data_IF_590573487313
#
_entry.id   IF_590573487313
#
_cell.length_a   1.000
_cell.length_b   1.000
_cell.length_c   1.000
_cell.angle_alpha   90.00
_cell.angle_beta   90.00
_cell.angle_gamma   90.00
#
_symmetry.space_group_name_H-M   'P 1'
#
loop_
_entity.id
_entity.type
_entity.pdbx_description
1 polymer ?
#
# COMPACT_ATOMS: atom_id res chain seq x y z
N UNK A 1 -6.59 -15.17 14.34
CA UNK A 1 -6.99 -14.64 13.19
C UNK A 1 -6.09 -13.31 12.71
N UNK A 2 -5.11 -13.48 11.54
CA UNK A 2 -4.19 -12.50 11.68
C UNK A 2 -4.81 -11.57 10.93
N UNK A 3 -4.81 -10.27 11.49
CA UNK A 3 -4.88 -8.69 10.64
C UNK A 3 -3.54 -8.56 10.60
N UNK A 4 -3.73 -7.67 9.24
CA UNK A 4 -2.78 -6.79 8.38
C UNK A 4 -2.42 -5.72 9.61
N UNK A 5 -1.48 -5.26 10.06
CA UNK A 5 -1.22 -3.90 11.04
C UNK A 5 -1.48 -2.72 9.98
N UNK A 6 -2.18 -1.31 10.37
CA UNK A 6 -2.44 -0.53 9.94
C UNK A 6 -1.65 0.43 10.50
N UNK A 7 -0.53 1.25 9.29
CA UNK A 7 -0.04 2.40 9.90
C UNK A 7 -0.31 3.42 9.00
N UNK A 8 0.20 4.30 9.64
CA UNK A 8 -0.45 5.83 8.88
C UNK A 8 0.31 6.16 7.79
N UNK A 9 -0.03 6.87 7.14
CA UNK A 9 0.06 7.09 5.11
C UNK A 9 1.52 7.87 5.54
N UNK A 10 1.49 8.35 6.54
CA UNK A 10 2.81 9.63 6.89
C UNK A 10 3.76 8.61 7.38
N UNK A 11 3.68 7.83 8.03
CA UNK A 11 4.41 6.46 8.33
C UNK A 11 5.15 5.71 7.38
N UNK A 12 4.31 5.56 7.06
CA UNK A 12 4.76 4.64 5.38
C UNK A 12 5.61 5.49 4.61
N UNK A 13 5.26 6.64 3.93
CA UNK A 13 6.09 6.82 3.38
C UNK A 13 7.53 7.40 3.93
N UNK A 14 7.47 7.41 5.45
CA UNK A 14 8.86 8.05 5.96
C UNK A 14 9.91 6.56 6.05
N UNK A 15 8.63 5.31 6.18
CA UNK A 15 9.16 3.80 5.97
C UNK A 15 10.12 4.07 4.88
N UNK A 16 9.47 4.18 3.31
CA UNK A 16 9.89 4.35 2.39
C UNK A 16 11.15 4.91 1.57
N UNK A 17 10.94 6.34 2.40
CA UNK A 17 12.04 7.04 2.01
C UNK A 17 13.25 6.96 2.82
N UNK A 18 13.14 6.16 3.95
CA UNK A 18 14.72 5.79 4.82
C UNK A 18 15.02 4.19 4.17
N UNK A 19 14.20 3.42 2.76
CA UNK A 19 14.70 2.28 2.05
C UNK A 19 14.30 1.46 3.29
N UNK A 20 13.32 1.41 4.29
CA UNK A 20 13.02 0.24 5.03
C UNK A 20 12.02 -0.41 4.43
N UNK A 21 11.41 0.22 3.53
CA UNK A 21 10.10 -0.70 3.31
C UNK A 21 9.91 -0.28 1.44
N UNK A 22 8.84 -1.25 0.82
CA UNK A 22 8.51 -1.46 -0.36
C UNK A 22 7.06 -1.11 -0.57
N UNK A 23 6.91 -0.31 -1.19
CA UNK A 23 5.49 0.21 -0.95
C UNK A 23 4.77 -0.24 -2.30
N UNK A 24 3.63 -1.09 -2.21
CA UNK A 24 2.87 -2.00 -3.16
C UNK A 24 1.55 -1.91 -3.20
N UNK A 25 1.24 -1.38 -4.50
CA UNK A 25 -0.33 -0.55 -4.80
C UNK A 25 -0.98 -1.85 -6.04
N UNK A 26 -1.89 -2.06 -4.48
CA UNK A 26 -2.86 -3.42 -4.95
C UNK A 26 -4.04 -2.94 -5.83
N UNK A 27 -4.22 -1.58 -6.17
CA UNK A 27 -4.90 -1.11 -6.90
C UNK A 27 -4.84 -1.30 -8.58
N UNK A 28 -5.90 -1.46 -9.42
CA UNK A 28 -6.36 -1.68 -10.78
C UNK A 28 -5.04 -0.83 -11.35
N UNK A 29 -4.94 -0.89 -12.63
CA UNK A 29 -4.15 0.01 -13.26
C UNK A 29 -5.36 1.45 -13.70
N UNK A 30 -6.75 0.98 -14.21
CA UNK A 30 -7.46 2.28 -13.79
C UNK A 30 -8.01 3.31 -12.94
N UNK A 31 -7.70 2.43 -11.71
CA UNK A 31 -8.29 3.46 -10.19
C UNK A 31 -6.47 4.49 -10.29
N UNK A 32 -5.16 3.82 -10.59
CA UNK A 32 -4.04 4.40 -10.57
C UNK A 32 -4.15 5.72 -11.16
N UNK A 33 -4.52 5.31 -12.64
CA UNK A 33 -4.67 6.58 -14.23
C UNK A 33 -5.81 7.37 -13.14
N UNK A 34 -6.58 7.38 -12.99
CA UNK A 34 -8.26 7.94 -12.31
C UNK A 34 -7.86 9.01 -11.05
N UNK A 35 -6.47 8.22 -9.93
CA UNK A 35 -6.79 8.99 -8.88
C UNK A 35 -5.21 9.14 -9.02
N UNK A 36 -4.12 8.84 -9.19
CA UNK A 36 -2.88 8.82 -8.99
C UNK A 36 -2.28 7.89 -8.33
N UNK A 37 -1.31 8.45 -8.01
CA UNK A 37 -0.63 6.91 -7.04
C UNK A 37 0.99 7.80 -6.34
N UNK A 38 1.35 6.92 -5.06
CA UNK A 38 2.56 7.20 -4.28
C UNK A 38 3.66 7.06 -5.29
N UNK A 39 4.48 8.31 -5.34
CA UNK A 39 5.71 8.25 -6.03
C UNK A 39 6.57 6.77 -5.78
N UNK A 40 7.10 6.06 -6.69
CA UNK A 40 7.88 5.03 -6.50
C UNK A 40 7.22 3.78 -5.81
N UNK A 41 5.96 3.67 -6.15
CA UNK A 41 4.83 2.78 -5.82
C UNK A 41 4.56 1.85 -6.89
N UNK A 42 4.81 0.79 -6.75
CA UNK A 42 4.92 -0.14 -7.91
C UNK A 42 3.51 -1.40 -7.65
N UNK A 43 2.66 -1.07 -9.00
CA UNK A 43 1.70 -1.78 -9.16
C UNK A 43 1.80 -3.50 -8.84
N UNK A 44 0.88 -3.98 -7.90
CA UNK A 44 0.69 -5.29 -8.62
C UNK A 44 0.04 -6.20 -8.24
N UNK A 45 -0.19 -7.08 -8.09
CA UNK A 45 -1.79 -8.08 -8.73
C UNK A 45 -1.90 -8.40 -7.34
N UNK A 46 -3.39 -8.11 -6.57
CA UNK A 46 -3.49 -8.77 -5.09
C UNK A 46 -3.26 -10.31 -5.67
N UNK A 47 -4.08 -11.09 -6.38
CA UNK A 47 -4.02 -12.44 -6.61
C UNK A 47 -2.46 -12.79 -6.39
N UNK A 48 -1.39 -12.83 -6.84
CA UNK A 48 -0.11 -13.02 -6.78
C UNK A 48 0.13 -12.56 -5.29
N UNK A 49 -0.21 -11.87 -4.26
CA UNK A 49 0.11 -11.14 -3.30
C UNK A 49 -0.80 -12.14 -2.03
N UNK A 50 -1.90 -12.41 -2.50
CA UNK A 50 -2.66 -13.30 -1.35
C UNK A 50 -2.23 -15.22 -1.55
N UNK A 51 -2.03 -15.49 -2.69
CA UNK A 51 -0.73 -16.53 -3.01
C UNK A 51 0.55 -16.25 -2.11
N UNK A 52 1.14 -15.92 -2.48
CA UNK A 52 2.93 -14.79 -1.81
C UNK A 52 2.77 -13.50 -1.15
N UNK A 53 2.16 -13.90 0.00
CA UNK A 53 2.56 -11.89 0.31
C UNK A 53 3.40 -12.12 1.05
N UNK A 54 4.04 -10.42 1.07
CA UNK A 54 5.42 -10.22 1.37
C UNK A 54 5.61 -10.11 2.76
N UNK A 55 7.00 -9.86 2.86
CA UNK A 55 7.14 -10.29 4.13
C UNK A 55 7.20 -8.44 5.43
N UNK A 56 7.63 -8.92 6.45
CA UNK A 56 7.81 -7.26 7.27
C UNK A 56 8.39 -6.15 6.33
N UNK A 57 9.25 -6.03 5.58
CA UNK A 57 9.48 -4.92 4.46
C UNK A 57 8.45 -3.91 3.75
N UNK A 58 7.07 -5.12 3.29
CA UNK A 58 6.25 -4.58 2.18
C UNK A 58 5.28 -3.98 3.21
N UNK A 59 4.83 -2.72 2.36
CA UNK A 59 3.48 -1.69 2.89
C UNK A 59 2.53 -2.26 1.60
N UNK A 60 1.33 -2.43 1.98
CA UNK A 60 0.45 -2.29 0.96
C UNK A 60 -0.37 -1.33 0.94
N UNK A 61 -0.68 -0.73 -0.28
CA UNK A 61 -1.92 0.54 -0.61
C UNK A 61 -3.20 -0.30 -1.52
N UNK A 62 -4.09 0.49 -1.13
CA UNK A 62 -5.86 -0.21 -1.69
C UNK A 62 -6.33 0.92 -1.46
N UNK A 63 -7.57 0.95 -2.44
CA UNK A 63 -8.33 2.19 -2.43
C UNK A 63 -9.02 2.41 -1.06
N UNK A 64 -9.18 1.83 -0.62
CA UNK A 64 -9.90 1.98 1.02
C UNK A 64 -9.30 0.93 2.15
N UNK A 65 -8.21 0.49 1.85
CA UNK A 65 -7.84 -0.49 2.63
C UNK A 65 -8.77 -1.96 3.01
N UNK A 66 -9.50 -2.39 1.56
CA UNK A 66 -10.08 -3.27 1.96
C UNK A 66 -9.18 -4.71 1.27
N UNK A 67 -8.88 -4.78 0.11
CA UNK A 67 -7.97 -5.29 -0.51
C UNK A 67 -6.19 -6.45 0.23
N UNK A 68 -6.08 -5.41 1.24
CA UNK A 68 -4.55 -5.80 1.31
C UNK A 68 -5.19 -6.43 2.79
N UNK A 69 -6.24 -6.63 3.24
CA UNK A 69 -6.90 -7.49 5.12
C UNK A 69 -6.50 -8.57 3.75
N UNK A 70 -6.11 -9.57 2.67
CA UNK A 70 -5.77 -10.52 2.58
C UNK A 70 -4.17 -10.76 2.03
N UNK A 71 -3.28 -10.12 2.52
CA UNK A 71 -2.02 -10.08 1.86
C UNK A 71 -1.16 -10.32 3.53
N UNK A 72 -2.00 -10.40 5.10
CA UNK A 72 -1.08 -9.87 5.96
C UNK A 72 -0.24 -11.25 6.69
N UNK A 73 -0.08 -12.63 5.69
CA UNK A 73 0.39 -13.81 6.44
C UNK A 73 1.47 -13.76 6.63
N UNK A 74 2.55 -12.64 5.94
CA UNK A 74 4.12 -12.73 6.32
C UNK A 74 4.64 -11.50 6.96
N UNK A 75 3.69 -10.61 7.51
CA UNK A 75 4.04 -9.73 8.03
C UNK A 75 3.78 -8.13 7.53
N UNK A 76 3.53 -8.64 6.71
CA UNK A 76 3.65 -7.11 5.30
C UNK A 76 2.54 -6.49 6.52
N UNK A 77 2.46 -4.80 6.26
CA UNK A 77 1.87 -4.10 6.23
C UNK A 77 0.55 -3.05 5.82
N UNK A 78 0.08 -2.41 5.92
CA UNK A 78 -0.67 -1.75 4.97
C UNK A 78 -1.00 -0.26 5.61
N UNK A 79 -1.50 0.93 4.51
CA UNK A 79 -1.49 1.85 4.98
C UNK A 79 -3.34 2.66 5.55
N UNK A 80 -3.03 2.63 6.17
CA UNK A 80 -4.08 3.00 7.61
C UNK A 80 -5.24 3.87 6.28
N UNK A 81 -6.74 3.28 5.93
CA UNK A 81 -7.56 3.82 5.66
C UNK A 81 -7.07 4.06 4.05
N UNK A 82 -6.22 3.47 3.80
CA UNK A 82 -5.30 3.27 1.54
C UNK A 82 -5.38 4.70 1.27
N UNK A 83 -5.59 4.66 -0.10
CA UNK A 83 -5.52 6.11 -0.58
C UNK A 83 -6.13 7.36 -0.12
N UNK A 84 -7.03 6.93 0.44
CA UNK A 84 -7.80 8.06 1.01
C UNK A 84 -6.82 8.55 1.93
N UNK A 85 -6.54 7.63 3.24
CA UNK A 85 -5.08 7.82 4.15
C UNK A 85 -4.03 8.49 3.54
N UNK A 86 -3.72 8.33 2.45
CA UNK A 86 -2.18 9.14 1.84
C UNK A 86 -2.97 10.56 1.56
N UNK A 87 -4.23 10.68 0.91
CA UNK A 87 -4.61 12.17 0.41
C UNK A 87 -4.33 13.16 1.39
N UNK A 88 -5.32 12.68 2.41
CA UNK A 88 -5.59 13.34 3.66
C UNK A 88 -4.15 13.65 4.55
N UNK A 89 -3.69 12.72 4.46
CA UNK A 89 -1.76 13.40 5.15
C UNK A 89 -1.18 14.08 3.78
N UNK A 90 -2.10 14.35 3.35
CA UNK A 90 -1.06 15.52 2.05
C UNK A 90 0.30 15.22 1.24
N UNK A 91 0.37 14.05 1.44
CA UNK A 91 1.63 13.28 0.94
C UNK A 91 1.45 13.54 -0.88
N UNK A 92 2.81 13.77 -1.38
CA UNK A 92 3.31 13.42 -2.82
C UNK A 92 2.12 12.75 -3.12
N UNK A 93 1.94 12.77 -4.73
CA UNK A 93 1.09 12.35 -5.34
C UNK A 93 1.68 12.55 -6.71
N UNK A 94 1.69 11.22 -7.99
CA UNK A 94 2.14 11.44 -9.20
C UNK A 94 0.95 11.05 -10.19
N UNK A 95 1.00 11.34 -11.25
CA UNK A 95 -0.48 11.14 -12.39
C UNK A 95 0.01 11.31 -13.44
N UNK A 96 -0.39 10.51 -14.54
CA UNK A 96 -0.21 10.53 -15.67
C UNK A 96 -0.31 12.03 -16.60
#
# INVERSE_FOLDING_TARGET
>A
MSRVPSIPAAEAWARVQRGEARLLDLRTELERRRYGWPPGAQRVALAQHVVRPGGPDTIYLCQHANRSKLTGRRGASEVRDGWQGWLDAGLPVERT
#
